data_IF_494931908158
#
_entry.id   IF_494931908158
#
_cell.length_a   1.000
_cell.length_b   1.000
_cell.length_c   1.000
_cell.angle_alpha   90.00
_cell.angle_beta   90.00
_cell.angle_gamma   90.00
#
_symmetry.space_group_name_H-M   'P 1'
#
loop_
_entity.id
_entity.type
_entity.pdbx_description
1 polymer ?
#
# COMPACT_ATOMS: atom_id res chain seq x y z
N UNK A 1 66.11 7.57 0.37
CA UNK A 1 65.02 9.01 0.82
C UNK A 1 63.58 8.72 1.28
N UNK A 2 63.53 8.25 2.70
CA UNK A 2 62.04 7.89 2.72
C UNK A 2 61.23 8.81 3.61
N UNK A 3 60.34 9.09 2.59
CA UNK A 3 59.16 9.89 3.65
C UNK A 3 58.31 9.01 4.32
N UNK A 4 58.32 9.70 5.50
CA UNK A 4 57.12 9.19 6.28
C UNK A 4 56.35 9.44 6.48
N UNK A 5 55.02 9.27 5.77
CA UNK A 5 53.67 9.79 6.02
C UNK A 5 53.51 9.73 7.27
N UNK A 6 53.54 10.53 7.89
CA UNK A 6 52.62 10.74 9.17
C UNK A 6 51.38 11.16 8.78
N UNK A 7 50.38 9.96 9.13
CA UNK A 7 49.12 9.80 8.98
C UNK A 7 48.76 10.00 10.85
N UNK A 8 48.72 11.00 11.59
CA UNK A 8 48.47 11.30 12.53
C UNK A 8 46.63 12.18 12.47
N UNK A 9 45.79 11.04 12.54
CA UNK A 9 44.15 11.26 12.20
C UNK A 9 44.36 11.96 13.84
N UNK A 10 43.87 13.88 13.66
CA UNK A 10 43.79 14.17 14.89
C UNK A 10 42.38 12.97 15.43
N UNK A 11 42.58 13.17 17.21
CA UNK A 11 41.58 12.70 17.57
C UNK A 11 39.99 13.51 17.66
N UNK A 12 39.75 14.61 17.32
CA UNK A 12 39.02 15.30 16.30
C UNK A 12 38.24 14.65 15.15
N UNK A 13 39.08 14.60 14.53
CA UNK A 13 38.80 13.95 13.12
C UNK A 13 38.28 12.65 13.25
N UNK A 14 38.97 11.75 13.95
CA UNK A 14 38.28 10.83 14.49
C UNK A 14 36.56 10.30 15.09
N UNK A 15 36.44 11.69 15.95
CA UNK A 15 35.29 11.81 16.49
C UNK A 15 34.21 12.80 15.25
N UNK A 16 34.41 13.46 14.75
CA UNK A 16 33.70 14.20 13.47
C UNK A 16 33.24 13.01 12.16
N UNK A 17 34.35 11.77 11.86
CA UNK A 17 33.80 10.39 11.25
C UNK A 17 32.94 9.67 11.81
N UNK A 18 33.13 9.37 13.50
CA UNK A 18 31.83 8.76 14.08
C UNK A 18 31.14 9.21 14.36
N UNK A 19 30.36 10.92 14.03
CA UNK A 19 29.68 11.19 14.44
C UNK A 19 28.27 11.72 12.57
N UNK A 20 29.12 11.18 11.61
CA UNK A 20 28.84 11.41 10.43
C UNK A 20 28.26 10.20 10.08
N UNK A 21 28.79 8.94 10.89
CA UNK A 21 28.31 7.65 10.41
C UNK A 21 27.27 7.43 11.47
N UNK A 22 27.07 7.92 12.68
CA UNK A 22 25.75 7.71 13.19
C UNK A 22 24.77 8.48 12.78
N UNK A 23 24.96 9.64 12.08
CA UNK A 23 23.74 10.68 11.72
C UNK A 23 23.18 9.82 10.38
N UNK A 24 23.88 9.18 9.41
CA UNK A 24 23.58 8.06 8.04
C UNK A 24 23.01 6.99 8.69
N UNK A 25 23.19 6.46 9.95
CA UNK A 25 21.76 5.46 10.90
C UNK A 25 20.71 5.89 11.23
N UNK A 26 20.17 7.34 11.15
CA UNK A 26 18.74 7.75 11.32
C UNK A 26 17.99 7.94 10.18
N UNK A 27 18.58 8.12 9.21
CA UNK A 27 18.11 8.41 7.61
C UNK A 27 17.16 7.31 7.18
N UNK A 28 17.47 6.12 7.58
CA UNK A 28 16.60 4.68 7.28
C UNK A 28 15.59 4.67 7.82
N UNK A 29 14.71 5.86 7.88
CA UNK A 29 13.37 5.93 8.43
C UNK A 29 11.79 6.24 7.71
N UNK A 30 12.04 5.78 6.59
CA UNK A 30 10.58 6.56 5.61
C UNK A 30 10.25 4.61 5.51
N UNK A 31 9.85 4.25 6.63
CA UNK A 31 8.74 3.27 6.03
C UNK A 31 7.73 4.01 5.26
N UNK A 32 7.72 3.76 4.02
CA UNK A 32 6.56 4.32 3.08
C UNK A 32 6.30 2.70 2.94
N UNK A 33 5.48 2.67 3.83
CA UNK A 33 3.77 1.96 4.18
C UNK A 33 3.08 2.55 3.64
N UNK A 34 3.25 3.45 2.50
CA UNK A 34 2.29 3.60 1.78
C UNK A 34 2.14 3.23 0.15
N UNK A 35 3.08 1.95 0.16
CA UNK A 35 2.46 0.57 -1.01
C UNK A 35 1.16 0.04 -0.27
N UNK A 36 0.45 0.46 0.77
CA UNK A 36 -1.12 -0.42 1.45
C UNK A 36 -2.47 -0.06 0.78
N UNK A 37 -2.48 1.30 0.15
CA UNK A 37 -4.09 1.78 -0.04
C UNK A 37 -4.03 1.03 -1.81
N UNK A 38 -4.16 -0.68 -1.67
CA UNK A 38 -5.01 -0.65 -3.04
C UNK A 38 -6.22 -0.91 -2.94
N UNK A 39 -6.95 0.55 -3.48
CA UNK A 39 -7.99 0.99 -3.56
C UNK A 39 -8.97 0.18 -5.31
N UNK A 40 -9.84 -0.18 -5.04
CA UNK A 40 -10.93 -0.59 -6.32
C UNK A 40 -11.46 -0.05 -7.15
N UNK A 41 -11.11 0.45 -8.01
CA UNK A 41 -11.42 1.43 -9.07
C UNK A 41 -12.63 0.41 -10.26
N UNK A 42 -13.72 1.29 -10.19
CA UNK A 42 -14.74 1.47 -10.69
C UNK A 42 -14.73 0.74 -11.85
N UNK A 43 -14.76 -0.20 -12.62
CA UNK A 43 -14.27 -1.01 -14.23
C UNK A 43 -15.65 -0.68 -15.28
N UNK A 44 -16.74 -1.55 -14.32
CA UNK A 44 -18.22 -1.58 -15.55
C UNK A 44 -19.21 -2.47 -14.28
N UNK A 45 -20.25 -2.55 -14.93
CA UNK A 45 -21.71 -2.65 -14.67
C UNK A 45 -22.55 -2.12 -13.07
N UNK A 46 -22.69 -2.53 -12.36
CA UNK A 46 -23.78 -2.09 -11.18
C UNK A 46 -22.61 -0.90 -10.64
N UNK A 47 -22.95 0.59 -10.24
CA UNK A 47 -21.92 1.22 -10.20
C UNK A 47 -22.55 2.01 -8.74
N UNK A 48 -21.50 2.05 -7.31
CA UNK A 48 -22.01 2.49 -6.56
C UNK A 48 -20.73 3.60 -5.73
N UNK A 49 -19.88 3.82 -6.73
CA UNK A 49 -18.82 4.87 -6.66
C UNK A 49 -18.12 4.43 -8.01
N UNK A 50 -16.82 5.72 -7.35
CA UNK A 50 -15.87 5.49 -8.86
C UNK A 50 -13.97 4.32 -7.69
N UNK A 51 -14.24 4.52 -6.26
CA UNK A 51 -13.64 4.13 -5.41
C UNK A 51 -14.22 3.52 -4.53
N UNK A 52 -13.88 2.31 -4.17
CA UNK A 52 -13.82 1.20 -3.26
C UNK A 52 -12.55 1.16 -2.23
N UNK A 53 -13.10 1.53 -1.05
CA UNK A 53 -11.98 1.39 -0.06
C UNK A 53 -11.07 -0.50 0.12
N UNK A 54 -9.91 -0.37 0.39
CA UNK A 54 -9.54 -2.17 0.79
C UNK A 54 -10.75 -3.22 1.36
N UNK A 55 -11.15 -3.96 1.14
CA UNK A 55 -11.62 -5.09 1.35
C UNK A 55 -10.95 -5.89 2.18
N UNK A 56 -11.35 -6.82 2.99
CA UNK A 56 -10.64 -7.83 3.63
C UNK A 56 -10.55 -8.97 2.71
N UNK A 57 -9.91 -10.08 2.20
CA UNK A 57 -10.45 -11.00 1.30
C UNK A 57 -11.08 -11.94 1.85
N UNK A 58 -11.19 -11.93 2.85
CA UNK A 58 -12.64 -13.06 3.53
C UNK A 58 -13.91 -12.15 3.57
N UNK A 59 -13.98 -11.01 2.62
CA UNK A 59 -15.32 -10.36 2.99
C UNK A 59 -16.59 -10.67 1.87
N UNK A 60 -16.16 -11.74 1.62
CA UNK A 60 -17.59 -12.44 0.19
C UNK A 60 -18.66 -12.58 1.53
N UNK A 61 -19.78 -12.37 0.21
CA UNK A 61 -21.18 -12.34 1.15
C UNK A 61 -21.11 -11.13 2.29
N UNK A 62 -20.08 -10.02 2.92
CA UNK A 62 -20.12 -8.29 3.33
C UNK A 62 -21.21 -7.76 2.93
N UNK A 63 -21.88 -6.97 3.80
CA UNK A 63 -22.91 -6.21 3.07
C UNK A 63 -22.30 -4.58 2.87
N UNK A 64 -22.13 -4.00 1.69
CA UNK A 64 -21.81 -2.57 1.23
C UNK A 64 -22.57 -1.49 2.16
N UNK A 65 -22.42 -0.86 2.57
CA UNK A 65 -23.23 0.30 3.12
C UNK A 65 -22.52 1.87 2.42
N UNK A 66 -23.57 2.53 1.77
CA UNK A 66 -23.70 4.09 1.68
C UNK A 66 -24.82 4.30 2.52
N UNK A 67 -24.19 6.00 2.98
CA UNK A 67 -24.69 6.53 3.93
C UNK A 67 -25.84 5.90 5.09
N UNK A 68 -25.16 4.79 5.30
CA UNK A 68 -25.42 3.96 6.61
C UNK A 68 -27.14 3.25 5.64
N UNK A 69 -26.86 2.73 4.39
CA UNK A 69 -27.68 2.45 3.56
C UNK A 69 -27.05 1.17 3.16
N UNK A 70 -27.85 -0.23 3.12
CA UNK A 70 -27.19 -1.53 2.49
C UNK A 70 -27.01 -1.49 0.93
N UNK A 71 -26.42 -1.16 0.57
CA UNK A 71 -26.75 -1.01 -1.08
C UNK A 71 -26.51 -2.49 -1.82
N UNK A 72 -25.07 -2.89 -1.73
CA UNK A 72 -24.73 -4.68 -2.35
C UNK A 72 -24.34 -5.26 -1.41
N UNK A 73 -23.77 -6.68 -2.05
CA UNK A 73 -22.79 -8.03 -1.11
C UNK A 73 -21.66 -8.25 -2.25
N UNK A 74 -21.17 -8.38 -1.28
CA UNK A 74 -19.32 -8.72 -2.43
C UNK A 74 -19.72 -9.97 -2.37
N UNK A 75 -19.32 -10.38 -4.12
CA UNK A 75 -20.09 -11.44 -4.34
C UNK A 75 -18.85 -12.18 -4.37
N UNK A 76 -17.77 -11.41 -4.77
CA UNK A 76 -16.11 -12.38 -5.25
C UNK A 76 -14.90 -11.40 -4.82
N UNK A 77 -14.10 -11.82 -4.35
CA UNK A 77 -12.66 -10.95 -4.07
C UNK A 77 -11.30 -11.78 -4.67
N UNK A 78 -11.01 -11.75 -5.63
CA UNK A 78 -9.75 -12.17 -6.46
C UNK A 78 -8.72 -11.37 -6.00
N UNK A 79 -7.68 -12.12 -5.11
CA UNK A 79 -6.59 -11.05 -4.77
C UNK A 79 -5.66 -11.58 -5.54
N UNK A 80 -5.25 -11.41 -6.75
CA UNK A 80 -4.42 -11.25 -7.22
C UNK A 80 -3.21 -11.91 -7.10
N UNK A 81 -2.48 -12.95 -7.13
CA UNK A 81 -0.95 -12.97 -6.79
C UNK A 81 0.18 -12.34 -7.81
N UNK A 82 0.93 -12.20 -7.46
CA UNK A 82 2.21 -10.91 -8.33
C UNK A 82 1.75 -11.50 -10.12
N UNK A 83 1.44 -10.90 -10.49
CA UNK A 83 1.26 -9.99 -11.91
C UNK A 83 -0.24 -10.45 -12.33
N UNK A 84 -1.29 -10.75 -11.74
CA UNK A 84 -2.47 -10.55 -11.99
C UNK A 84 -3.50 -8.96 -11.71
N UNK A 85 -4.15 -8.36 -12.13
CA UNK A 85 -5.03 -7.73 -11.75
C UNK A 85 -6.19 -7.85 -10.97
N UNK A 86 -6.16 -7.67 -9.82
CA UNK A 86 -7.02 -8.33 -8.74
C UNK A 86 -9.01 -7.72 -9.04
N UNK A 87 -9.62 -8.55 -8.53
CA UNK A 87 -10.92 -8.03 -9.33
C UNK A 87 -11.63 -8.31 -8.08
N UNK A 88 -12.58 -7.31 -7.96
CA UNK A 88 -13.38 -7.24 -6.55
C UNK A 88 -15.00 -7.10 -7.90
N UNK A 89 -16.04 -8.39 -7.02
CA UNK A 89 -17.25 -8.33 -7.67
C UNK A 89 -17.97 -7.85 -6.86
N UNK A 90 -19.25 -7.17 -7.08
CA UNK A 90 -20.61 -6.51 -5.81
C UNK A 90 -21.53 -7.00 -6.86
N UNK A 91 -22.69 -7.25 -6.15
CA UNK A 91 -24.21 -7.63 -6.39
C UNK A 91 -24.89 -6.51 -5.71
N UNK A 92 -25.70 -5.62 -6.54
CA UNK A 92 -26.73 -4.89 -5.93
C UNK A 92 -28.10 -5.51 -5.33
N UNK A 93 -28.24 -5.04 -3.98
CA UNK A 93 -29.33 -5.51 -3.23
C UNK A 93 -30.67 -5.36 -4.06
N UNK A 94 -31.21 -4.60 -4.77
CA UNK A 94 -31.93 -4.02 -5.30
C UNK A 94 -32.44 -4.43 -6.52
N UNK A 95 -31.31 -4.60 -7.44
CA UNK A 95 -31.57 -4.76 -8.84
C UNK A 95 -31.26 -6.51 -9.56
N UNK A 96 -30.26 -6.62 -8.51
CA UNK A 96 -29.51 -7.85 -8.47
C UNK A 96 -28.43 -7.76 -9.84
N UNK A 97 -28.01 -6.94 -10.17
CA UNK A 97 -27.06 -6.44 -11.14
C UNK A 97 -25.90 -6.46 -10.55
N UNK A 98 -24.60 -7.09 -11.36
CA UNK A 98 -23.36 -7.52 -10.85
C UNK A 98 -22.14 -5.80 -11.31
N UNK A 99 -21.62 -5.27 -10.42
CA UNK A 99 -20.36 -4.44 -10.46
C UNK A 99 -19.22 -4.57 -10.64
N UNK A 100 -18.21 -4.94 -11.31
CA UNK A 100 -16.56 -4.98 -11.63
C UNK A 100 -16.08 -4.25 -11.12
N UNK A 101 -14.88 -3.97 -10.12
CA UNK A 101 -14.21 -3.30 -10.05
C UNK A 101 -12.55 -3.92 -9.68
N UNK A 102 -11.83 -3.29 -10.33
CA UNK A 102 -9.83 -3.60 -10.34
C UNK A 102 -9.65 -2.96 -9.63
N UNK A 103 -8.11 -3.54 -8.88
CA UNK A 103 -7.20 -3.15 -8.22
C UNK A 103 -6.11 -2.08 -8.52
N UNK A 104 -6.21 -1.34 -8.16
CA UNK A 104 -4.82 -0.28 -8.42
C UNK A 104 -3.72 -0.29 -7.83
#
# INVERSE_FOLDING_TARGET
MNYKLDRRMDKGFVAIISCISLFMLMASGSNDTQLGNCWWKYGSGYHIGDMLEELDKNAINDTIFKSNKPVATVYNVDNALIGSYGELIIQSLDTHEFGYYHRK
#
